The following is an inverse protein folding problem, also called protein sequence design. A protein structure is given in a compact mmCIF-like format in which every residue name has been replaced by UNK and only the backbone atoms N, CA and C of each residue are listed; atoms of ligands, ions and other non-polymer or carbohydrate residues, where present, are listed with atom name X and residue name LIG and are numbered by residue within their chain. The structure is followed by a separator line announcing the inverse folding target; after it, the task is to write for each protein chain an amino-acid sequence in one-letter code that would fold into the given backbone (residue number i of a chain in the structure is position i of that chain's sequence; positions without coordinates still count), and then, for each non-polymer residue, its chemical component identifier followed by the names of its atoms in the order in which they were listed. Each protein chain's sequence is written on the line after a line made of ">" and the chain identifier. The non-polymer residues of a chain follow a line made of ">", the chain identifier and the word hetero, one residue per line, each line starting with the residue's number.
data_IF_479818973904
#
_entry.id   IF_479818973904
#
_cell.length_a   1.000
_cell.length_b   1.000
_cell.length_c   1.000
_cell.angle_alpha   90.00
_cell.angle_beta   90.00
_cell.angle_gamma   90.00
#
_symmetry.space_group_name_H-M   'P 1'
#
loop_
_entity.id
_entity.type
_entity.pdbx_description
1 polymer ?
#
# COMPACT_ATOMS: atom_id res chain seq x y z
N UNK A 1 -15.56 3.73 -14.40
CA UNK A 1 -14.71 3.17 -15.38
C UNK A 1 -15.50 3.85 -16.90
N UNK A 2 -14.35 4.52 -17.79
CA UNK A 2 -14.65 5.41 -18.86
C UNK A 2 -14.38 5.11 -20.01
N UNK A 3 -15.24 4.88 -20.97
CA UNK A 3 -15.10 4.27 -22.46
C UNK A 3 -14.36 5.24 -23.07
N UNK A 4 -13.85 5.26 -24.19
CA UNK A 4 -13.91 6.23 -25.29
C UNK A 4 -14.80 6.71 -26.29
N UNK A 5 -16.20 5.50 -26.22
CA UNK A 5 -17.34 5.56 -27.32
C UNK A 5 -18.26 4.38 -26.60
N UNK A 6 -19.80 4.60 -26.77
CA UNK A 6 -20.64 4.02 -26.64
C UNK A 6 -20.48 2.72 -27.19
N UNK A 7 -19.86 1.97 -28.19
CA UNK A 7 -19.30 0.75 -28.96
C UNK A 7 -18.63 0.05 -28.03
N UNK A 8 -17.52 0.76 -27.14
CA UNK A 8 -17.08 -0.24 -26.52
C UNK A 8 -17.41 -0.59 -25.06
N UNK A 9 -18.63 0.85 -24.37
CA UNK A 9 -19.34 0.63 -22.98
C UNK A 9 -20.39 -0.80 -23.44
N UNK A 10 -21.10 -1.09 -24.90
CA UNK A 10 -21.76 -2.33 -24.91
C UNK A 10 -21.24 -3.38 -24.67
N UNK A 11 -19.67 -3.41 -24.56
CA UNK A 11 -19.37 -4.96 -24.03
C UNK A 11 -18.90 -5.20 -22.45
N UNK A 12 -19.38 -4.10 -21.96
CA UNK A 12 -19.10 -3.92 -20.16
C UNK A 12 -20.40 -4.29 -19.93
N UNK A 13 -21.53 -4.53 -20.67
CA UNK A 13 -23.09 -5.13 -20.23
C UNK A 13 -23.47 -6.72 -20.20
N UNK A 14 -23.75 -7.13 -19.14
CA UNK A 14 -24.39 -8.27 -19.36
C UNK A 14 -25.99 -8.32 -19.71
N UNK A 15 -26.21 -9.17 -20.36
CA UNK A 15 -27.63 -9.51 -21.00
C UNK A 15 -28.07 -10.80 -20.80
N UNK A 16 -28.88 -11.11 -20.53
CA UNK A 16 -28.98 -12.54 -20.06
C UNK A 16 -31.59 -12.28 -20.52
N UNK A 17 -31.33 -12.79 -21.57
CA UNK A 17 -33.01 -13.21 -22.04
C UNK A 17 -33.92 -14.20 -22.05
N UNK A 18 -33.29 -15.29 -21.37
CA UNK A 18 -33.59 -16.85 -20.95
C UNK A 18 -33.87 -16.45 -19.07
N UNK A 19 -33.84 -15.45 -18.43
CA UNK A 19 -34.40 -15.45 -17.48
C UNK A 19 -35.86 -15.52 -17.32
N UNK A 20 -35.98 -17.00 -16.41
CA UNK A 20 -37.92 -17.23 -16.57
C UNK A 20 -38.87 -15.67 -15.57
N UNK A 21 -38.52 -15.13 -15.35
CA UNK A 21 -38.98 -13.65 -14.89
C UNK A 21 -39.16 -12.47 -15.75
N UNK A 22 -37.93 -11.76 -16.42
CA UNK A 22 -37.57 -10.90 -17.44
C UNK A 22 -36.35 -11.10 -17.74
N UNK A 23 -36.10 -9.98 -18.78
CA UNK A 23 -34.89 -9.88 -19.66
C UNK A 23 -34.28 -9.23 -18.04
N UNK A 24 -32.81 -9.62 -18.22
CA UNK A 24 -32.24 -9.14 -17.02
C UNK A 24 -31.11 -8.41 -18.06
N UNK A 25 -30.82 -7.00 -17.97
CA UNK A 25 -29.85 -6.36 -18.29
C UNK A 25 -29.00 -5.47 -17.06
N UNK A 26 -27.40 -6.08 -17.12
CA UNK A 26 -26.83 -5.05 -16.02
C UNK A 26 -25.62 -4.24 -16.48
N UNK A 27 -25.81 -2.78 -16.49
CA UNK A 27 -24.44 -1.80 -16.89
C UNK A 27 -23.26 -2.19 -16.03
N UNK A 28 -23.10 -3.37 -14.70
CA UNK A 28 -22.12 -3.24 -14.11
C UNK A 28 -22.06 -4.53 -13.34
N UNK A 29 -20.73 -4.97 -12.81
CA UNK A 29 -21.18 -6.54 -12.04
C UNK A 29 -22.15 -6.47 -11.56
N UNK A 30 -22.48 -5.59 -10.01
CA UNK A 30 -23.56 -5.72 -9.59
C UNK A 30 -24.92 -5.20 -9.68
N UNK A 31 -25.95 -5.62 -9.74
CA UNK A 31 -27.38 -5.39 -9.93
C UNK A 31 -27.82 -4.28 -8.67
N UNK A 32 -28.31 -4.79 -7.81
CA UNK A 32 -28.43 -3.98 -6.18
C UNK A 32 -27.38 -3.78 -6.07
N UNK A 33 -27.37 -2.01 -5.77
CA UNK A 33 -26.31 -1.58 -5.35
C UNK A 33 -26.39 -0.31 -4.83
N UNK A 34 -25.81 -0.46 -3.17
CA UNK A 34 -25.93 0.93 -2.38
C UNK A 34 -25.73 2.71 -3.27
N UNK A 35 -26.76 3.74 -3.17
CA UNK A 35 -26.38 4.98 -3.68
C UNK A 35 -26.08 5.87 -3.00
N UNK A 36 -25.51 5.34 -1.78
CA UNK A 36 -24.80 6.11 -0.87
C UNK A 36 -23.46 6.32 -1.43
N UNK A 37 -22.65 5.62 -1.53
CA UNK A 37 -21.17 6.11 -2.39
C UNK A 37 -21.70 6.62 -3.37
N UNK A 38 -22.28 6.51 -4.54
CA UNK A 38 -22.54 7.86 -5.74
C UNK A 38 -22.66 8.92 -5.18
N UNK A 39 -23.84 9.08 -4.23
CA UNK A 39 -24.04 10.89 -3.68
C UNK A 39 -23.24 11.35 -3.16
N UNK A 40 -22.45 10.54 -2.19
CA UNK A 40 -21.25 10.96 -1.38
C UNK A 40 -19.99 11.56 -2.46
N UNK A 41 -19.41 10.73 -3.60
CA UNK A 41 -18.48 11.10 -4.85
C UNK A 41 -19.16 12.04 -5.33
N UNK A 42 -20.24 12.40 -5.76
CA UNK A 42 -20.97 13.47 -6.52
C UNK A 42 -21.02 14.68 -5.71
N UNK A 43 -21.36 14.77 -3.93
CA UNK A 43 -21.35 15.97 -3.07
C UNK A 43 -19.74 16.42 -3.20
N UNK A 44 -18.55 15.55 -2.96
CA UNK A 44 -17.76 15.79 -3.43
C UNK A 44 -17.03 16.26 -4.61
N UNK A 45 -17.01 16.08 -5.49
CA UNK A 45 -16.74 16.58 -6.84
C UNK A 45 -17.41 18.12 -6.53
N UNK A 46 -18.49 18.33 -6.39
CA UNK A 46 -19.41 19.99 -6.51
C UNK A 46 -19.55 20.65 -4.76
N UNK A 47 -18.78 20.00 -4.35
CA UNK A 47 -18.24 21.37 -2.88
C UNK A 47 -17.04 21.48 -3.65
N UNK A 48 -15.78 20.92 -3.84
CA UNK A 48 -14.68 20.53 -3.84
C UNK A 48 -14.46 21.64 -5.17
N UNK A 49 -15.06 21.40 -6.35
CA UNK A 49 -14.75 21.97 -7.69
C UNK A 49 -13.69 22.05 -8.26
N UNK A 50 -13.22 22.48 -9.30
CA UNK A 50 -12.00 22.48 -9.71
C UNK A 50 -10.78 23.34 -8.98
N UNK A 51 -11.03 24.53 -8.22
CA UNK A 51 -10.40 25.09 -7.61
C UNK A 51 -10.02 24.31 -6.12
N UNK A 52 -11.08 23.56 -5.44
CA UNK A 52 -10.73 22.67 -4.20
C UNK A 52 -9.60 21.68 -4.67
N UNK A 53 -9.62 21.01 -6.05
CA UNK A 53 -9.01 19.59 -6.17
C UNK A 53 -7.43 20.60 -6.88
N UNK A 54 -7.72 21.96 -7.33
CA UNK A 54 -6.14 22.30 -7.58
C UNK A 54 -5.62 22.94 -6.36
N UNK A 55 -6.25 23.23 -5.24
CA UNK A 55 -5.43 23.23 -3.73
C UNK A 55 -4.98 22.11 -3.23
N UNK A 56 -5.73 20.98 -3.20
CA UNK A 56 -5.32 20.09 -2.88
C UNK A 56 -4.37 19.06 -3.52
N UNK A 57 -3.64 19.38 -4.73
CA UNK A 57 -3.23 18.84 -5.66
C UNK A 57 -1.77 19.57 -5.51
N UNK A 58 -1.87 20.57 -5.47
CA UNK A 58 -1.03 22.18 -4.48
C UNK A 58 -0.36 21.17 -3.20
N UNK A 59 -0.73 20.81 -2.32
CA UNK A 59 -0.36 20.36 -0.87
C UNK A 59 0.32 18.96 -1.26
N UNK A 60 -0.18 18.25 -1.69
CA UNK A 60 0.03 16.78 -2.05
C UNK A 60 1.48 17.22 -2.53
N UNK A 61 1.73 18.19 -3.69
CA UNK A 61 2.85 18.36 -4.24
C UNK A 61 4.00 18.50 -3.34
N UNK A 62 3.63 19.61 -2.52
CA UNK A 62 4.32 20.47 -1.43
C UNK A 62 5.02 19.29 -0.77
N UNK A 63 3.73 18.44 -0.31
CA UNK A 63 4.25 17.26 0.66
C UNK A 63 5.25 16.34 0.26
N UNK A 64 5.08 15.67 -1.02
CA UNK A 64 6.15 14.91 -2.29
C UNK A 64 7.32 15.56 -2.18
N UNK A 65 7.91 17.30 -2.68
CA UNK A 65 9.08 17.95 -2.35
C UNK A 65 9.58 17.89 -0.93
N UNK A 66 8.76 18.62 0.00
CA UNK A 66 9.16 18.32 1.53
C UNK A 66 9.76 17.07 1.91
N UNK A 67 8.68 15.88 1.69
CA UNK A 67 9.58 14.67 2.54
C UNK A 67 10.15 14.07 1.53
N UNK A 68 10.00 13.84 -0.01
CA UNK A 68 11.60 13.58 -0.93
C UNK A 68 12.84 13.88 -0.54
N UNK A 69 12.81 15.81 -0.66
CA UNK A 69 14.20 16.37 -0.03
C UNK A 69 14.73 15.85 1.11
N UNK A 70 13.99 16.24 2.02
CA UNK A 70 14.29 15.91 4.04
C UNK A 70 14.85 14.42 3.62
N UNK A 71 13.90 12.94 3.15
CA UNK A 71 14.42 11.78 2.83
C UNK A 71 15.50 11.97 2.26
N UNK A 72 16.17 12.74 1.01
CA UNK A 72 17.20 12.90 0.25
C UNK A 72 18.54 13.49 1.14
N UNK A 73 18.25 14.02 1.95
CA UNK A 73 19.44 14.43 3.33
C UNK A 73 19.88 13.23 3.91
N UNK A 74 19.07 12.21 3.98
CA UNK A 74 19.29 11.00 4.77
C UNK A 74 19.57 9.84 3.87
N UNK A 75 20.43 10.28 2.65
CA UNK A 75 20.47 9.19 2.02
C UNK A 75 19.64 8.00 1.10
N UNK A 76 18.17 8.75 0.94
CA UNK A 76 17.20 8.25 0.52
C UNK A 76 17.61 8.56 -1.31
N UNK A 77 17.20 7.70 -2.44
CA UNK A 77 17.41 7.93 -3.59
C UNK A 77 15.93 6.89 -4.59
N UNK A 78 15.55 7.59 -4.94
CA UNK A 78 14.51 7.56 -5.68
C UNK A 78 14.49 6.11 -6.77
N UNK A 79 13.49 5.28 -6.97
CA UNK A 79 13.55 3.99 -7.56
C UNK A 79 13.24 4.27 -9.32
N UNK A 80 13.05 5.20 -9.26
CA UNK A 80 11.93 5.61 -10.29
C UNK A 80 11.70 6.85 -10.42
N UNK A 81 11.24 7.52 -11.74
CA UNK A 81 10.81 9.10 -12.07
C UNK A 81 9.60 9.65 -10.86
N UNK A 82 9.86 10.83 -10.26
CA UNK A 82 8.67 11.34 -9.37
C UNK A 82 7.70 11.76 -10.30
N UNK A 83 6.68 11.24 -10.91
CA UNK A 83 5.95 12.05 -11.60
C UNK A 83 4.58 11.82 -10.55
N UNK A 84 4.09 11.60 -9.82
CA UNK A 84 2.99 11.64 -8.80
C UNK A 84 2.74 11.83 -7.65
N UNK A 85 1.79 11.61 -7.01
CA UNK A 85 1.94 11.87 -5.28
C UNK A 85 2.75 10.35 -4.62
N UNK A 86 3.43 9.45 -5.18
CA UNK A 86 3.73 8.03 -4.73
C UNK A 86 5.18 8.42 -4.66
N UNK A 87 5.85 8.07 -4.07
CA UNK A 87 7.25 8.00 -3.68
C UNK A 87 7.71 6.65 -3.98
N UNK A 88 8.53 6.22 -4.25
CA UNK A 88 9.22 4.86 -4.21
C UNK A 88 11.00 5.42 -3.81
N UNK A 89 11.19 4.91 -2.57
CA UNK A 89 12.70 5.32 -2.13
C UNK A 89 13.55 4.17 -1.58
N UNK A 90 14.35 3.84 -2.11
CA UNK A 90 15.56 2.95 -1.54
C UNK A 90 16.85 3.81 -0.76
N UNK A 91 17.13 3.08 0.11
CA UNK A 91 18.78 3.23 0.96
C UNK A 91 19.77 2.28 1.07
N UNK A 92 20.48 2.22 0.29
CA UNK A 92 21.58 1.17 0.37
C UNK A 92 22.53 1.27 1.74
N UNK A 93 22.62 2.42 2.63
CA UNK A 93 23.51 1.90 3.91
C UNK A 93 22.67 2.04 5.13
N UNK A 94 20.66 1.79 4.91
CA UNK A 94 20.14 1.83 5.87
C UNK A 94 19.66 0.40 5.98
N UNK A 95 19.40 0.13 6.77
CA UNK A 95 18.15 -1.15 7.07
C UNK A 95 16.73 -0.83 7.09
N UNK A 96 16.73 -1.09 6.05
CA UNK A 96 15.21 -0.65 5.82
C UNK A 96 13.58 -1.11 6.37
N UNK A 97 13.68 -2.43 7.03
CA UNK A 97 13.21 -2.99 7.80
C UNK A 97 13.19 -2.54 9.34
N UNK A 98 14.33 -1.78 9.98
CA UNK A 98 14.71 -1.08 11.15
C UNK A 98 14.29 -0.01 10.82
N UNK A 99 14.18 0.74 10.15
CA UNK A 99 13.79 2.52 9.58
C UNK A 99 12.08 1.99 10.06
N UNK A 100 11.35 1.40 8.94
CA UNK A 100 10.24 1.56 8.65
C UNK A 100 9.39 1.00 10.01
N UNK A 101 10.05 0.09 10.95
CA UNK A 101 9.62 -0.43 12.21
C UNK A 101 9.51 0.74 12.99
N UNK A 102 10.69 1.20 13.66
CA UNK A 102 10.79 2.45 14.16
C UNK A 102 10.02 3.73 14.17
N UNK A 103 9.49 4.31 12.66
CA UNK A 103 8.83 5.05 12.03
C UNK A 103 7.65 4.22 12.46
N UNK A 104 6.83 3.22 12.48
CA UNK A 104 5.84 2.74 13.38
C UNK A 104 5.85 3.05 14.45
N UNK A 105 6.17 2.42 15.08
CA UNK A 105 6.77 3.12 16.88
C UNK A 105 6.30 4.33 17.06
N UNK A 106 6.30 5.63 16.01
CA UNK A 106 5.99 6.92 16.26
C UNK A 106 4.67 7.28 15.34
N UNK A 107 4.25 6.20 14.97
CA UNK A 107 2.65 6.21 14.57
C UNK A 107 2.32 6.14 12.49
N UNK A 108 4.04 6.14 12.09
CA UNK A 108 3.83 6.39 10.75
C UNK A 108 4.01 5.09 10.24
N UNK A 109 2.65 4.95 9.19
CA UNK A 109 2.51 3.74 8.61
C UNK A 109 2.82 4.02 7.02
N UNK A 110 3.70 3.10 6.60
CA UNK A 110 4.02 3.10 4.74
C UNK A 110 4.75 1.70 4.27
N UNK A 111 4.68 1.69 3.65
CA UNK A 111 4.94 -0.10 3.05
C UNK A 111 6.69 -0.45 2.99
N UNK A 112 6.76 -1.26 3.42
CA UNK A 112 7.93 -1.84 2.41
C UNK A 112 8.09 -2.75 1.62
N UNK A 113 8.62 -2.72 0.37
CA UNK A 113 8.90 -3.41 -0.60
C UNK A 113 9.94 -3.99 -0.62
N UNK A 114 10.11 -5.87 -1.24
CA UNK A 114 11.34 -6.45 -1.50
C UNK A 114 12.25 -6.26 -2.10
N UNK A 115 12.16 -5.85 -3.19
CA UNK A 115 12.69 -5.28 -4.23
C UNK A 115 12.32 -6.40 -5.86
N UNK A 116 12.43 -6.05 -7.04
CA UNK A 116 12.44 -7.49 -7.90
C UNK A 116 13.74 -7.53 -8.39
N UNK A 117 14.43 -8.37 -8.49
CA UNK A 117 15.81 -8.68 -9.02
C UNK A 117 16.09 -8.44 -10.87
N UNK A 118 14.52 -9.52 -10.92
CA UNK A 118 14.81 -9.27 -12.81
C UNK A 118 14.63 -7.91 -12.75
N UNK A 119 13.66 -7.31 -12.52
CA UNK A 119 13.85 -5.42 -12.90
C UNK A 119 14.91 -4.65 -12.67
N UNK A 120 15.85 -5.01 -12.07
CA UNK A 120 17.06 -4.07 -11.11
C UNK A 120 15.89 -3.13 -10.12
N UNK A 121 14.96 -3.18 -9.22
CA UNK A 121 14.61 -2.68 -8.25
C UNK A 121 15.17 -3.04 -7.19
N UNK A 122 15.85 -2.49 -5.88
CA UNK A 122 16.21 -2.60 -4.84
C UNK A 122 15.39 -2.45 -4.11
N UNK A 123 15.19 -3.21 -2.91
CA UNK A 123 14.43 -3.61 -1.97
C UNK A 123 13.99 -1.25 -1.59
N UNK A 124 12.51 -1.52 -1.64
CA UNK A 124 12.35 0.16 -0.96
C UNK A 124 11.25 0.53 -0.36
N UNK A 125 10.93 1.72 0.46
CA UNK A 125 9.79 2.12 1.03
C UNK A 125 8.79 2.75 -0.16
N UNK A 126 7.53 2.55 0.22
CA UNK A 126 7.02 3.14 -0.70
C UNK A 126 5.59 4.01 0.05
N UNK A 127 5.66 5.60 -0.09
CA UNK A 127 5.01 6.62 0.37
C UNK A 127 3.31 6.88 -0.41
N UNK A 128 2.27 6.34 -0.44
CA UNK A 128 1.49 7.28 -1.10
C UNK A 128 0.83 8.61 -0.32
N UNK A 129 1.37 9.72 -1.18
CA UNK A 129 0.98 11.10 -0.67
C UNK A 129 -0.34 11.57 -0.47
N UNK A 130 -0.85 12.14 0.31
CA UNK A 130 -2.44 12.75 0.39
C UNK A 130 -2.19 14.43 0.70
N UNK A 131 -3.08 15.19 1.02
CA UNK A 131 -2.74 16.69 1.06
C UNK A 131 -2.61 16.61 2.51
N UNK A 132 -3.33 15.86 3.49
CA UNK A 132 -2.53 15.94 5.02
C UNK A 132 -0.69 16.38 5.23
N UNK A 133 -0.02 15.14 4.54
CA UNK A 133 1.20 15.32 4.27
C UNK A 133 2.11 16.56 4.45
N UNK A 134 1.38 17.72 4.05
CA UNK A 134 1.99 18.49 3.96
C UNK A 134 2.08 19.37 4.90
N UNK A 135 1.11 19.18 6.05
CA UNK A 135 0.83 19.25 7.27
C UNK A 135 2.22 18.78 8.32
N UNK A 136 2.41 17.88 7.98
CA UNK A 136 3.45 16.67 9.14
C UNK A 136 4.75 16.26 8.51
N UNK A 137 5.16 17.21 7.74
CA UNK A 137 6.41 16.48 6.77
C UNK A 137 7.52 16.66 7.17
N UNK A 138 7.45 17.97 8.36
CA UNK A 138 8.56 18.08 8.60
C UNK A 138 8.85 17.12 10.18
N UNK A 139 7.34 16.76 10.89
CA UNK A 139 7.85 15.91 11.75
C UNK A 139 7.72 14.43 11.38
N UNK A 140 7.37 14.28 10.06
CA UNK A 140 7.65 12.91 9.21
C UNK A 140 9.31 12.97 9.39
N UNK A 141 9.80 14.05 8.84
CA UNK A 141 11.51 13.67 8.61
C UNK A 141 12.30 13.92 9.33
N UNK A 142 12.07 14.84 11.49
CA UNK A 142 12.26 15.16 12.24
C UNK A 142 12.56 12.94 12.47
N UNK A 143 11.52 12.49 12.59
CA UNK A 143 11.19 11.39 13.07
C UNK A 143 12.22 10.65 12.05
N UNK A 144 12.02 10.22 10.74
CA UNK A 144 12.67 9.30 9.55
C UNK A 144 14.61 10.14 10.10
N UNK A 145 14.79 11.04 10.97
CA UNK A 145 16.08 10.93 10.67
C UNK A 145 16.85 10.58 12.15
N UNK A 146 15.99 10.42 13.06
CA UNK A 146 15.87 9.26 14.08
C UNK A 146 15.91 7.96 13.86
N UNK A 147 14.92 7.67 13.15
CA UNK A 147 14.80 5.76 12.69
C UNK A 147 15.82 5.22 11.42
N UNK A 148 16.43 6.42 11.05
CA UNK A 148 17.19 5.67 9.80
C UNK A 148 18.61 4.93 10.19
N UNK A 149 18.86 5.33 12.01
CA UNK A 149 19.99 4.71 12.12
C UNK A 149 19.54 3.11 13.08
N UNK A 150 18.21 3.24 12.84
CA UNK A 150 17.86 1.95 14.14
C UNK A 150 17.90 0.68 12.39
N UNK A 151 18.36 -0.49 13.70
CA UNK A 151 18.20 -2.04 13.21
C UNK A 151 17.23 -2.55 13.37
N UNK A 152 16.67 -3.39 12.33
CA UNK A 152 15.89 -4.76 12.97
C UNK A 152 16.57 -5.29 13.96
N UNK A 153 15.29 -5.51 14.91
CA UNK A 153 15.53 -6.70 16.12
C UNK A 153 15.03 -7.95 15.51
N UNK A 154 14.76 -8.11 14.41
CA UNK A 154 14.59 -9.41 13.98
C UNK A 154 15.25 -9.39 12.42
N UNK A 155 15.78 -10.35 12.21
CA UNK A 155 16.86 -10.75 11.49
C UNK A 155 16.05 -11.77 10.83
N UNK A 156 15.67 -11.01 8.74
CA UNK A 156 15.21 -11.44 8.43
C UNK A 156 15.75 -12.99 7.31
N UNK A 157 16.78 -12.70 7.18
CA UNK A 157 17.11 -14.94 7.34
C UNK A 157 16.97 -15.68 8.00
N UNK A 158 17.34 -15.40 9.66
CA UNK A 158 16.39 -16.47 10.32
C UNK A 158 14.93 -16.48 10.44
N UNK A 159 14.04 -15.39 9.85
CA UNK A 159 12.38 -15.75 10.08
C UNK A 159 12.44 -16.62 8.10
N UNK A 160 13.20 -16.79 7.07
CA UNK A 160 13.26 -17.34 6.13
C UNK A 160 13.78 -18.60 6.68
N UNK A 161 14.69 -18.90 7.65
CA UNK A 161 15.17 -20.32 7.85
C UNK A 161 13.84 -20.96 8.41
N UNK A 162 13.39 -20.12 9.23
CA UNK A 162 12.22 -20.86 10.05
C UNK A 162 11.03 -20.88 8.71
N UNK A 163 10.56 -20.39 8.24
CA UNK A 163 9.80 -20.23 7.16
C UNK A 163 10.27 -21.80 6.51
N UNK A 164 11.80 -22.10 5.93
CA UNK A 164 11.71 -22.63 5.12
C UNK A 164 12.02 -24.42 6.12
N UNK A 165 12.15 -24.36 7.49
CA UNK A 165 11.95 -25.32 8.16
C UNK A 165 9.96 -25.87 8.57
N UNK A 166 9.40 -25.09 7.69
CA UNK A 166 7.93 -25.26 8.00
C UNK A 166 7.59 -25.13 9.53
N UNK A 167 8.23 -23.66 10.01
CA UNK A 167 7.73 -23.78 11.69
C UNK A 167 6.63 -22.34 11.62
N UNK A 168 5.80 -22.74 10.19
CA UNK A 168 4.77 -21.55 10.31
C UNK A 168 3.89 -20.99 11.79
N UNK A 169 3.60 -22.22 12.44
CA UNK A 169 2.64 -22.22 13.59
C UNK A 169 3.18 -21.04 14.82
N UNK A 170 5.06 -21.05 14.72
CA UNK A 170 5.82 -20.39 15.65
C UNK A 170 6.06 -18.99 15.12
N UNK A 171 6.08 -18.79 13.51
CA UNK A 171 6.08 -16.91 13.45
C UNK A 171 4.35 -16.78 13.65
N UNK A 172 3.41 -17.44 13.45
CA UNK A 172 2.30 -16.65 13.78
C UNK A 172 1.72 -16.53 15.26
N UNK A 173 1.73 -17.46 16.09
CA UNK A 173 2.45 -17.16 17.64
C UNK A 173 2.89 -15.77 17.50
N UNK A 174 4.48 -15.68 17.20
CA UNK A 174 5.07 -14.71 17.45
C UNK A 174 4.69 -13.16 17.18
N UNK A 175 3.66 -13.69 16.07
CA UNK A 175 2.77 -12.28 15.79
C UNK A 175 1.55 -11.80 16.58
N UNK A 176 0.80 -13.44 17.24
CA UNK A 176 -0.07 -12.61 17.76
C UNK A 176 0.42 -12.33 19.27
N UNK A 177 1.50 -12.72 19.79
CA UNK A 177 2.30 -12.21 21.04
C UNK A 177 2.82 -10.76 20.84
N UNK A 178 3.02 -10.09 19.13
CA UNK A 178 3.17 -8.99 19.35
C UNK A 178 4.92 -8.90 19.26
N UNK A 179 5.62 -9.95 19.06
CA UNK A 179 7.35 -9.79 19.00
C UNK A 179 7.52 -10.22 17.50
N UNK A 180 7.07 -10.15 16.47
CA UNK A 180 6.63 -9.87 15.29
C UNK A 180 5.97 -8.85 15.14
N UNK A 181 6.47 -7.84 14.25
CA UNK A 181 5.38 -7.22 13.81
C UNK A 181 4.56 -7.02 12.51
N UNK A 182 2.90 -7.43 12.35
CA UNK A 182 2.10 -7.52 11.61
C UNK A 182 2.49 -6.73 9.81
N UNK A 183 3.21 -6.07 10.09
CA UNK A 183 3.70 -5.46 9.12
C UNK A 183 4.91 -6.20 8.41
N UNK A 184 5.40 -6.51 8.85
CA UNK A 184 6.51 -7.87 8.43
C UNK A 184 6.29 -8.61 7.67
N UNK A 185 5.00 -9.33 7.76
CA UNK A 185 4.16 -10.30 7.70
C UNK A 185 3.96 -10.50 5.65
N UNK A 186 3.98 -9.30 5.13
CA UNK A 186 3.84 -9.08 3.62
C UNK A 186 5.12 -8.95 3.17
N UNK A 187 6.23 -8.92 3.91
CA UNK A 187 7.60 -8.88 3.55
C UNK A 187 8.03 -10.48 3.85
N UNK A 188 7.57 -11.05 4.52
CA UNK A 188 7.43 -12.44 4.88
C UNK A 188 7.05 -13.69 3.72
N UNK A 189 5.76 -12.85 3.83
CA UNK A 189 4.83 -13.70 2.41
C UNK A 189 5.32 -13.66 1.00
N UNK A 190 6.63 -12.44 0.46
CA UNK A 190 6.63 -12.04 -0.41
C UNK A 190 8.24 -12.83 -0.87
N UNK A 191 8.76 -13.51 0.71
CA UNK A 191 9.86 -14.15 0.33
C UNK A 191 9.74 -15.63 0.56
N UNK A 192 8.68 -15.63 0.38
CA UNK A 192 8.11 -17.47 0.69
C UNK A 192 7.66 -18.26 -0.92
N UNK A 193 7.81 -19.20 -1.11
CA UNK A 193 6.95 -19.72 -2.57
C UNK A 193 5.30 -19.32 -2.85
N UNK A 194 5.04 -18.85 -3.58
CA UNK A 194 3.73 -18.60 -3.92
C UNK A 194 2.33 -19.20 -3.24
N UNK A 195 2.71 -20.51 -3.23
CA UNK A 195 1.51 -21.06 -2.94
C UNK A 195 1.41 -21.15 -1.08
N UNK A 196 3.29 -21.58 -0.31
CA UNK A 196 3.05 -21.02 0.74
C UNK A 196 2.28 -19.85 1.53
N UNK A 197 2.45 -18.94 0.79
CA UNK A 197 2.26 -17.15 0.90
C UNK A 197 0.48 -17.13 0.82
N UNK A 198 0.25 -17.53 -0.07
CA UNK A 198 -1.26 -17.80 -0.57
C UNK A 198 -1.74 -18.01 0.72
N UNK A 199 -1.49 -19.75 1.24
CA UNK A 199 -2.15 -20.64 2.48
C UNK A 199 -2.07 -19.95 3.69
N UNK A 200 -1.23 -19.13 3.93
CA UNK A 200 -0.61 -18.11 4.99
C UNK A 200 -1.64 -17.39 5.31
N UNK A 201 -1.96 -16.52 4.01
CA UNK A 201 -2.80 -15.66 4.13
C UNK A 201 -4.20 -15.87 4.35
N UNK A 202 -4.65 -16.48 3.02
CA UNK A 202 -5.81 -17.50 3.42
C UNK A 202 -6.41 -18.17 4.46
N UNK A 203 -5.31 -18.38 6.10
CA UNK A 203 -5.62 -19.25 7.09
C UNK A 203 -5.70 -18.17 7.92
N UNK A 204 -4.97 -16.74 7.84
CA UNK A 204 -4.68 -15.66 8.26
C UNK A 204 -6.31 -15.08 8.22
N UNK A 205 -6.83 -14.94 7.15
CA UNK A 205 -8.07 -14.14 6.24
C UNK A 205 -8.98 -14.52 6.74
N UNK A 206 -9.32 -16.12 6.51
CA UNK A 206 -10.10 -17.26 6.65
C UNK A 206 -10.27 -16.93 8.47
N UNK A 207 -9.83 -17.00 9.15
CA UNK A 207 -9.28 -17.26 11.12
C UNK A 207 -10.08 -15.77 11.11
N UNK A 208 -9.79 -14.78 10.55
CA UNK A 208 -10.76 -13.68 11.28
C UNK A 208 -12.12 -13.78 10.90
N UNK A 209 -12.74 -14.62 10.69
CA UNK A 209 -14.42 -15.01 10.13
C UNK A 209 -14.95 -16.20 10.87
N UNK A 210 -13.74 -16.83 11.73
CA UNK A 210 -13.86 -17.78 12.95
C UNK A 210 -14.00 -17.48 13.98
#
# INVERSE_FOLDING_TARGET
>A
MLFRNSELKKHSMYVDVSSPGYIFVNAAVLSSRSVGPLASAYAVIKYLGEEGYLKLARKVLSARKKIYDGLRELNFESVAPIESSVLSLTNEDADLLGFVSAMREKGWHFHLQKGLKEFHIPPNIHLTLSPIHDDVAEEFIKDASMAVKEKASINLESLNEMVQKGEFAEILKDLEEGKIDSSIVPILLENLPEEVATEIVEEIVIGWYT
#
